data_IF_749236160805
#
_entry.id   IF_749236160805
#
_cell.length_a   1.000
_cell.length_b   1.000
_cell.length_c   1.000
_cell.angle_alpha   90.00
_cell.angle_beta   90.00
_cell.angle_gamma   90.00
#
_symmetry.space_group_name_H-M   'P 1'
#
loop_
_entity.id
_entity.type
_entity.pdbx_description
1 polymer ?
#
# COMPACT_ATOMS: atom_id res chain seq x y z
N UNK A 1 3.03 11.30 -10.73
CA UNK A 1 3.01 9.82 -9.93
C UNK A 1 3.52 8.82 -8.75
N UNK A 2 2.82 8.74 -7.92
CA UNK A 2 3.58 8.03 -6.85
C UNK A 2 3.90 6.87 -7.32
N UNK A 3 5.02 6.67 -6.91
CA UNK A 3 5.75 5.32 -7.17
C UNK A 3 5.23 3.87 -6.22
N UNK A 4 5.41 2.86 -6.73
CA UNK A 4 4.89 1.87 -5.75
C UNK A 4 5.39 1.75 -4.15
N UNK A 5 6.92 1.60 -4.13
CA UNK A 5 7.56 2.39 -2.67
C UNK A 5 6.94 3.31 -2.04
N UNK A 6 6.55 4.55 -2.64
CA UNK A 6 5.52 5.47 -2.18
C UNK A 6 4.34 5.07 -1.87
N UNK A 7 3.68 4.51 -1.93
CA UNK A 7 2.25 4.35 -1.65
C UNK A 7 2.52 2.90 -0.65
N UNK A 8 3.46 2.23 -0.68
CA UNK A 8 3.80 1.25 0.22
C UNK A 8 4.21 1.62 1.63
N UNK A 9 5.29 2.80 1.57
CA UNK A 9 5.50 3.44 2.61
C UNK A 9 4.55 4.17 3.45
N UNK A 10 3.41 4.66 2.24
CA UNK A 10 2.37 5.09 3.27
C UNK A 10 1.09 4.56 3.87
N UNK A 11 1.02 3.48 3.43
CA UNK A 11 0.26 1.83 3.54
C UNK A 11 0.50 1.53 5.01
N UNK A 12 1.84 1.45 5.18
CA UNK A 12 2.69 1.44 6.43
C UNK A 12 2.74 2.27 7.59
N UNK A 13 2.50 3.71 7.32
CA UNK A 13 2.51 4.60 8.09
C UNK A 13 0.75 5.11 8.52
N UNK A 14 0.02 4.35 7.30
CA UNK A 14 -1.66 4.11 8.42
C UNK A 14 -1.95 2.98 8.96
N UNK A 15 -0.82 2.31 8.80
CA UNK A 15 -1.26 0.72 9.55
C UNK A 15 -0.87 1.25 10.64
N UNK A 16 0.62 1.74 11.13
CA UNK A 16 0.66 2.53 12.65
C UNK A 16 -0.06 3.39 12.90
N UNK A 17 -1.14 3.92 12.55
CA UNK A 17 -2.05 4.85 12.80
C UNK A 17 -3.36 4.57 12.90
N UNK A 18 -3.28 2.69 12.99
CA UNK A 18 -4.30 2.10 12.95
C UNK A 18 -5.77 2.88 11.88
N UNK A 19 -5.18 3.39 10.79
CA UNK A 19 -6.10 4.29 9.81
C UNK A 19 -6.19 3.05 8.39
N UNK A 20 -7.23 1.99 8.58
CA UNK A 20 -7.56 0.73 7.53
C UNK A 20 -7.62 1.53 6.51
N UNK A 21 -8.61 2.80 6.06
CA UNK A 21 -9.16 2.91 5.18
C UNK A 21 -8.16 3.59 4.42
N UNK A 22 -7.16 4.16 4.66
CA UNK A 22 -5.75 5.05 4.16
C UNK A 22 -4.81 4.16 3.34
N UNK A 23 -4.85 2.98 4.75
CA UNK A 23 -4.21 1.69 4.59
C UNK A 23 -4.91 1.05 3.08
N UNK A 24 -5.98 1.04 2.51
CA UNK A 24 -6.41 0.43 1.93
C UNK A 24 -6.36 0.75 0.72
N UNK A 25 -6.25 2.35 0.75
CA UNK A 25 -6.53 3.30 -0.26
C UNK A 25 -5.35 3.10 -1.14
N UNK A 26 -3.78 2.80 -0.30
CA UNK A 26 -2.61 3.20 -1.00
C UNK A 26 -2.63 1.97 -1.49
N UNK A 27 -2.81 0.92 -1.06
CA UNK A 27 -2.80 -0.44 -1.55
C UNK A 27 -3.13 -1.18 -2.78
N UNK A 28 -4.41 -0.39 -2.92
CA UNK A 28 -5.27 -0.43 -4.38
C UNK A 28 -4.26 0.31 -5.33
N UNK A 29 -3.78 1.66 -4.84
CA UNK A 29 -3.00 1.89 -5.95
C UNK A 29 -1.85 1.26 -6.69
N UNK A 30 -1.23 0.69 -5.56
CA UNK A 30 -0.11 -0.67 -5.57
C UNK A 30 -0.36 -1.42 -6.18
N UNK A 31 -1.80 -2.43 -6.39
CA UNK A 31 -2.50 -2.94 -7.23
C UNK A 31 -3.02 -2.56 -8.83
N UNK A 32 -3.64 -0.84 -8.60
CA UNK A 32 -3.43 -0.23 -9.89
C UNK A 32 -2.47 -0.20 -10.76
N UNK A 33 -0.96 -0.76 -10.28
CA UNK A 33 -0.08 0.13 -10.70
C UNK A 33 0.76 -1.09 -11.54
N UNK A 34 0.09 -1.89 -11.49
CA UNK A 34 0.33 -3.39 -12.59
C UNK A 34 1.43 -4.03 -12.76
N UNK A 35 2.41 -4.04 -10.82
CA UNK A 35 3.35 -4.21 -10.96
C UNK A 35 2.81 -5.65 -10.29
N UNK A 36 4.10 -6.82 -9.86
CA UNK A 36 3.85 -7.68 -8.83
C UNK A 36 4.21 -7.65 -7.95
N UNK A 37 3.06 -8.08 -6.67
CA UNK A 37 3.43 -7.79 -5.56
C UNK A 37 4.24 -8.95 -4.45
N UNK A 38 5.23 -8.17 -3.73
CA UNK A 38 5.73 -9.08 -3.17
C UNK A 38 4.99 -9.84 -1.36
N UNK A 39 5.16 -10.99 -1.22
CA UNK A 39 4.42 -11.20 -0.08
C UNK A 39 4.24 -10.58 1.31
N UNK A 40 5.14 -9.74 1.38
CA UNK A 40 4.66 -8.09 2.06
C UNK A 40 3.69 -7.73 2.21
N UNK A 41 3.95 -7.27 0.85
CA UNK A 41 2.43 -6.12 0.21
C UNK A 41 1.43 -6.74 -0.03
N UNK A 42 1.28 -8.17 -0.29
CA UNK A 42 -0.36 -8.74 -0.13
C UNK A 42 -0.30 -9.09 1.19
N UNK A 43 0.14 -8.86 2.31
CA UNK A 43 -0.17 -8.95 3.49
C UNK A 43 -0.57 -7.56 3.96
N UNK A 44 -0.28 -6.41 3.41
CA UNK A 44 -1.00 -5.26 3.72
C UNK A 44 -2.17 -5.01 2.89
N UNK A 45 -2.95 -5.64 2.23
CA UNK A 45 -4.21 -5.79 1.77
C UNK A 45 -4.87 -6.46 2.71
#
# INVERSE_FOLDING_TARGET
MATKDEEVQRAKLAEQAERYDDMANAMKKVTESNNELTNEERNLL
#
